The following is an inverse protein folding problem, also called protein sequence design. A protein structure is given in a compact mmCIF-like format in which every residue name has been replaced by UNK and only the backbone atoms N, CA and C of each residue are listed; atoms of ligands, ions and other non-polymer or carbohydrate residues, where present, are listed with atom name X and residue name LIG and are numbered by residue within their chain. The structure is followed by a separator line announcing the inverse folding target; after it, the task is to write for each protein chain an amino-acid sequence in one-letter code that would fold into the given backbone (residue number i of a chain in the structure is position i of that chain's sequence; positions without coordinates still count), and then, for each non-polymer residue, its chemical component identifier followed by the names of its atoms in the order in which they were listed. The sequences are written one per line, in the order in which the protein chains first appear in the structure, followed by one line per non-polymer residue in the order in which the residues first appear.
data_IF_636469784737
#
_entry.id   IF_636469784737
#
_cell.length_a   1.000
_cell.length_b   1.000
_cell.length_c   1.000
_cell.angle_alpha   90.00
_cell.angle_beta   90.00
_cell.angle_gamma   90.00
#
_symmetry.space_group_name_H-M   'P 1'
#
loop_
_entity.id
_entity.type
_entity.pdbx_description
1 polymer ?
#
# COMPACT_ATOMS: atom_id res chain seq x y z
N UNK A 1 -39.40 17.92 1.11
CA UNK A 1 -37.61 18.55 1.28
C UNK A 1 -37.90 19.64 1.60
N UNK A 2 -37.64 19.76 3.10
CA UNK A 2 -37.60 21.34 3.73
C UNK A 2 -36.62 21.66 3.70
N UNK A 3 -35.58 22.30 3.03
CA UNK A 3 -34.06 22.73 3.24
C UNK A 3 -34.35 24.22 4.00
N UNK A 4 -33.84 24.13 5.14
CA UNK A 4 -33.31 25.12 5.86
C UNK A 4 -32.41 25.99 5.50
N UNK A 5 -32.42 27.01 5.08
CA UNK A 5 -31.99 28.62 4.55
C UNK A 5 -30.40 28.40 5.61
N UNK A 6 -29.81 28.07 5.42
CA UNK A 6 -28.04 28.24 6.00
C UNK A 6 -27.48 29.19 5.58
N UNK A 7 -27.55 30.59 5.70
CA UNK A 7 -26.85 31.58 5.76
C UNK A 7 -25.39 31.62 6.74
N UNK A 8 -24.77 32.68 5.97
CA UNK A 8 -23.47 32.71 6.96
C UNK A 8 -23.90 33.92 7.95
N UNK A 9 -23.14 33.75 8.82
CA UNK A 9 -23.00 34.23 10.36
C UNK A 9 -21.68 34.85 10.94
N UNK A 10 -21.16 35.50 11.40
CA UNK A 10 -19.96 35.99 11.80
C UNK A 10 -20.33 35.59 13.56
N UNK A 11 -21.27 35.22 13.94
CA UNK A 11 -21.89 35.12 15.55
C UNK A 11 -21.72 33.47 15.52
N UNK A 12 -20.48 33.38 16.40
CA UNK A 12 -19.97 31.92 16.85
C UNK A 12 -20.95 31.26 18.04
N UNK A 13 -21.59 30.64 17.69
CA UNK A 13 -22.36 29.71 18.58
C UNK A 13 -21.25 28.32 19.25
N UNK A 14 -21.38 28.40 20.36
CA UNK A 14 -20.83 26.94 21.27
C UNK A 14 -21.37 25.74 20.18
N UNK A 15 -20.41 25.03 19.46
CA UNK A 15 -21.04 23.95 19.16
C UNK A 15 -20.24 22.49 19.58
N UNK A 16 -22.03 22.55 20.37
CA UNK A 16 -22.00 20.75 21.02
C UNK A 16 -22.00 19.58 20.11
N UNK A 17 -20.88 19.66 20.21
CA UNK A 17 -20.50 17.84 19.16
C UNK A 17 -21.16 16.72 20.24
N UNK A 18 -21.95 16.33 19.66
CA UNK A 18 -22.34 14.82 20.47
C UNK A 18 -21.55 13.84 20.69
N UNK A 19 -20.81 12.89 21.72
CA UNK A 19 -19.83 11.76 21.97
C UNK A 19 -20.24 10.91 20.75
N UNK A 20 -19.47 9.85 20.04
CA UNK A 20 -19.62 9.48 18.74
C UNK A 20 -20.02 7.88 19.88
N UNK A 21 -20.92 7.53 19.41
CA UNK A 21 -21.65 6.12 20.00
C UNK A 21 -21.92 4.56 19.48
N UNK A 22 -21.66 4.81 17.65
CA UNK A 22 -21.75 4.02 16.85
C UNK A 22 -20.28 2.88 17.38
N UNK A 23 -20.29 1.94 17.00
CA UNK A 23 -19.51 0.48 17.29
C UNK A 23 -17.94 1.02 16.43
N UNK A 24 -17.08 0.93 16.82
CA UNK A 24 -15.70 1.09 16.39
C UNK A 24 -14.79 0.03 16.16
N UNK A 25 -14.09 -0.16 15.18
CA UNK A 25 -13.41 -0.87 15.03
C UNK A 25 -13.27 -2.16 13.30
N UNK A 26 -13.30 -2.78 13.18
CA UNK A 26 -13.17 -3.88 11.53
C UNK A 26 -14.24 -4.24 11.66
N UNK A 27 -14.96 -3.86 10.73
CA UNK A 27 -16.11 -4.41 10.29
C UNK A 27 -16.24 -5.64 9.54
N UNK A 28 -14.70 -5.80 9.19
CA UNK A 28 -14.99 -7.40 8.86
C UNK A 28 -13.91 -8.28 9.94
N UNK A 29 -14.60 -9.96 9.72
CA UNK A 29 -13.72 -10.59 10.71
C UNK A 29 -12.03 -10.69 9.90
N UNK A 30 -11.45 -10.28 11.38
CA UNK A 30 -9.65 -10.50 11.10
C UNK A 30 -8.90 -11.72 11.16
N UNK A 31 -8.72 -11.86 10.06
CA UNK A 31 -7.75 -13.38 10.04
C UNK A 31 -6.73 -13.34 11.38
N UNK A 32 -6.35 -14.30 11.75
CA UNK A 32 -5.80 -15.09 13.15
C UNK A 32 -4.43 -14.20 13.02
N UNK A 33 -4.24 -15.01 11.39
CA UNK A 33 -2.49 -14.54 10.65
C UNK A 33 -1.80 -13.53 9.84
N UNK A 34 -1.06 -13.19 10.16
CA UNK A 34 -0.29 -11.93 9.55
C UNK A 34 -0.90 -11.68 8.21
N UNK A 35 -0.84 -12.86 7.46
CA UNK A 35 -0.77 -12.81 6.03
C UNK A 35 -2.23 -12.69 5.68
N UNK A 36 -3.10 -13.36 6.17
CA UNK A 36 -5.12 -13.13 5.85
C UNK A 36 -5.14 -11.53 6.36
N UNK A 37 -4.45 -10.73 7.10
CA UNK A 37 -5.28 -9.77 7.34
C UNK A 37 -4.34 -8.59 6.31
N UNK A 38 -3.17 -8.91 5.47
CA UNK A 38 -2.48 -8.02 4.81
C UNK A 38 -3.30 -8.82 3.40
N UNK A 39 -3.91 -10.14 2.89
CA UNK A 39 -4.84 -9.61 1.66
C UNK A 39 -6.14 -9.24 1.88
N UNK A 40 -6.34 -8.60 2.96
CA UNK A 40 -7.79 -7.73 3.02
C UNK A 40 -7.43 -6.26 2.35
N UNK A 41 -6.12 -6.16 2.21
CA UNK A 41 -5.83 -4.51 1.81
C UNK A 41 -5.67 -5.42 0.20
N UNK A 42 -4.66 -6.50 0.39
CA UNK A 42 -4.20 -6.73 -0.97
C UNK A 42 -4.78 -8.12 -1.54
N UNK A 43 -5.90 -7.57 -2.23
CA UNK A 43 -6.82 -8.65 -2.52
C UNK A 43 -6.29 -9.43 -3.81
N UNK A 44 -6.68 -10.64 -4.12
CA UNK A 44 -6.70 -11.96 -4.87
C UNK A 44 -6.67 -11.34 -6.11
N UNK A 45 -7.11 -9.91 -6.73
CA UNK A 45 -7.95 -8.95 -7.62
C UNK A 45 -6.43 -8.22 -8.06
N UNK A 46 -5.69 -7.59 -7.38
CA UNK A 46 -4.57 -6.46 -7.24
C UNK A 46 -3.35 -6.92 -7.54
N UNK A 47 -3.05 -8.13 -6.72
CA UNK A 47 -1.40 -8.53 -7.27
C UNK A 47 -1.41 -9.04 -8.75
N UNK A 48 -2.49 -9.86 -9.53
CA UNK A 48 -2.40 -10.16 -10.76
C UNK A 48 -2.50 -8.87 -11.46
N UNK A 49 -3.33 -7.63 -11.22
CA UNK A 49 -3.21 -6.10 -12.08
C UNK A 49 -1.61 -5.45 -11.63
N UNK A 50 -0.95 -5.93 -10.27
CA UNK A 50 0.76 -5.12 -10.56
C UNK A 50 1.22 -6.23 -11.53
N UNK A 51 0.97 -7.30 -11.93
CA UNK A 51 2.10 -7.50 -12.18
C UNK A 51 1.56 -7.46 -14.09
N UNK A 52 0.51 -7.88 -14.04
CA UNK A 52 0.43 -7.11 -15.77
C UNK A 52 0.65 -5.90 -16.29
N UNK A 53 0.13 -4.81 -15.14
CA UNK A 53 0.58 -3.46 -15.34
C UNK A 53 2.41 -3.14 -15.22
N UNK A 54 2.75 -3.97 -14.52
CA UNK A 54 4.67 -3.86 -14.59
C UNK A 54 5.09 -4.62 -15.49
N UNK A 55 4.28 -5.38 -16.28
CA UNK A 55 4.85 -5.71 -17.83
C UNK A 55 4.83 -5.44 -18.44
N UNK A 56 3.70 -4.52 -18.47
CA UNK A 56 2.86 -3.65 -19.93
C UNK A 56 3.83 -2.65 -19.63
N UNK A 57 4.17 -2.37 -18.82
CA UNK A 57 4.97 -0.53 -18.57
C UNK A 57 6.44 -0.88 -18.75
N UNK A 58 6.99 -2.00 -18.26
CA UNK A 58 8.40 -2.19 -19.15
C UNK A 58 8.22 -2.54 -20.52
N UNK A 59 6.90 -2.98 -21.51
CA UNK A 59 7.32 -2.79 -22.88
C UNK A 59 7.33 -1.56 -23.69
N UNK A 60 6.50 -0.46 -22.49
CA UNK A 60 6.35 0.87 -23.16
C UNK A 60 7.99 2.26 -22.84
N UNK A 61 8.43 1.79 -21.93
CA UNK A 61 9.35 2.59 -20.93
C UNK A 61 11.00 2.07 -21.73
N UNK A 62 11.05 0.70 -21.55
CA UNK A 62 12.25 0.59 -21.87
C UNK A 62 12.78 0.46 -23.46
N UNK A 63 13.71 0.68 -24.14
CA UNK A 63 14.55 0.58 -24.84
C UNK A 63 14.78 -0.93 -25.82
N UNK A 64 14.33 -0.88 -26.99
CA UNK A 64 14.60 -2.61 -27.46
C UNK A 64 15.68 -3.40 -27.06
N UNK A 65 16.65 -3.03 -26.92
CA UNK A 65 18.02 -3.36 -26.57
C UNK A 65 17.75 -4.15 -24.83
N UNK A 66 16.98 -2.88 -24.02
CA UNK A 66 16.88 -3.59 -23.07
C UNK A 66 15.84 -4.30 -22.34
N UNK A 67 14.43 -3.94 -23.24
CA UNK A 67 13.54 -4.89 -23.38
C UNK A 67 13.91 -6.49 -23.79
N UNK A 68 15.27 -6.96 -24.33
CA UNK A 68 15.43 -8.09 -25.06
C UNK A 68 15.98 -8.78 -23.84
N UNK A 69 16.45 -8.04 -22.77
CA UNK A 69 17.05 -8.87 -21.44
C UNK A 69 15.24 -8.65 -20.28
N UNK A 70 14.76 -8.00 -20.93
CA UNK A 70 13.21 -8.19 -19.55
C UNK A 70 12.93 -9.76 -19.62
N UNK A 71 12.84 -9.95 -18.15
CA UNK A 71 11.81 -11.25 -18.01
C UNK A 71 10.46 -10.65 -17.15
N UNK A 72 9.74 -11.42 -17.80
CA UNK A 72 8.47 -10.72 -17.06
C UNK A 72 8.18 -11.29 -15.88
N UNK A 73 8.18 -10.28 -14.55
CA UNK A 73 7.45 -10.40 -13.84
C UNK A 73 6.06 -11.27 -13.39
N UNK A 74 6.72 -12.10 -12.39
CA UNK A 74 5.67 -13.21 -12.16
C UNK A 74 4.93 -12.64 -10.94
N UNK A 75 3.86 -13.43 -10.05
CA UNK A 75 3.04 -12.82 -8.84
C UNK A 75 3.94 -13.41 -7.78
N UNK A 76 4.82 -14.36 -7.76
CA UNK A 76 5.68 -14.48 -6.69
C UNK A 76 6.62 -13.54 -6.31
N UNK A 77 7.21 -12.95 -7.68
CA UNK A 77 7.99 -11.65 -7.61
C UNK A 77 7.80 -10.43 -7.36
N UNK A 78 6.59 -10.12 -7.39
CA UNK A 78 5.67 -9.30 -6.76
C UNK A 78 5.43 -9.15 -5.35
N UNK A 79 5.06 -10.35 -5.23
CA UNK A 79 5.05 -10.95 -3.64
C UNK A 79 6.07 -10.39 -2.68
N UNK A 80 7.00 -10.76 -2.99
CA UNK A 80 8.81 -10.90 -2.72
C UNK A 80 9.05 -9.55 -2.33
N UNK A 81 8.46 -8.77 -3.64
CA UNK A 81 8.78 -6.85 -3.89
C UNK A 81 8.15 -6.23 -2.58
N UNK A 82 6.79 -6.85 -2.53
CA UNK A 82 5.98 -6.05 -1.21
C UNK A 82 6.31 -6.32 0.32
N UNK A 83 7.14 -7.94 -0.14
CA UNK A 83 7.34 -8.34 1.68
C UNK A 83 8.85 -7.26 1.94
N UNK A 84 9.37 -7.36 1.03
CA UNK A 84 11.41 -6.84 1.01
C UNK A 84 10.70 -4.79 1.49
N UNK A 85 9.37 -4.07 0.87
CA UNK A 85 9.20 -2.56 0.96
C UNK A 85 8.94 -3.37 2.00
N UNK A 86 7.95 -3.95 2.62
CA UNK A 86 7.55 -3.47 3.89
C UNK A 86 8.84 -3.98 5.44
N UNK A 87 9.90 -4.87 4.82
CA UNK A 87 10.82 -4.91 5.85
C UNK A 87 11.60 -3.72 5.63
N UNK A 88 11.85 -2.91 4.96
CA UNK A 88 12.60 -1.26 4.64
C UNK A 88 11.57 -0.39 5.47
N UNK A 89 10.36 -0.57 5.22
CA UNK A 89 9.51 0.29 6.16
C UNK A 89 10.20 -0.04 7.99
N UNK A 90 10.34 -1.27 8.28
CA UNK A 90 10.51 -1.87 9.49
C UNK A 90 12.02 -1.08 9.85
N UNK A 91 12.61 -1.70 8.86
CA UNK A 91 14.24 -1.69 9.09
C UNK A 91 14.78 -0.48 8.52
N UNK A 92 14.95 0.52 9.02
CA UNK A 92 15.66 1.46 8.26
C UNK A 92 16.91 1.34 8.12
N UNK A 93 18.23 1.50 7.13
CA UNK A 93 19.12 1.54 6.70
C UNK A 93 18.99 2.69 5.59
N UNK A 94 20.57 3.72 6.01
CA UNK A 94 20.65 4.89 5.80
C UNK A 94 20.98 4.98 4.10
N UNK A 95 20.89 4.09 3.44
CA UNK A 95 20.63 4.27 1.89
C UNK A 95 20.08 2.93 1.25
N UNK A 96 19.48 3.35 0.12
CA UNK A 96 18.62 2.46 -0.46
C UNK A 96 19.51 1.22 -0.65
N UNK A 97 21.21 1.19 -0.74
CA UNK A 97 21.65 0.25 -1.61
C UNK A 97 22.69 -0.74 -0.48
N UNK A 98 22.28 0.15 0.61
CA UNK A 98 22.75 -0.79 2.02
C UNK A 98 22.30 -1.93 2.71
N UNK A 99 20.55 -1.73 2.01
CA UNK A 99 19.88 -3.23 1.78
C UNK A 99 20.69 -4.25 0.89
N UNK A 100 21.33 -4.33 0.26
CA UNK A 100 21.88 -4.87 -1.13
C UNK A 100 23.35 -5.61 -0.39
N UNK A 101 23.72 -5.11 0.96
CA UNK A 101 25.42 -4.94 1.01
C UNK A 101 25.34 -6.49 1.33
N UNK A 102 26.48 -7.04 1.40
CA UNK A 102 27.19 -8.20 1.37
C UNK A 102 27.74 -8.26 2.91
N UNK A 103 28.24 -7.16 3.50
CA UNK A 103 28.62 -6.55 4.52
C UNK A 103 28.31 -6.99 5.72
N UNK A 104 28.66 -8.15 6.62
CA UNK A 104 27.77 -8.64 8.02
C UNK A 104 27.66 -7.60 9.29
N UNK A 105 28.45 -6.48 8.59
CA UNK A 105 28.11 -5.39 10.07
C UNK A 105 26.80 -4.55 10.03
N UNK A 106 25.77 -5.09 9.23
CA UNK A 106 24.66 -4.37 9.31
C UNK A 106 23.59 -5.85 8.51
N UNK A 107 23.38 -6.63 9.91
CA UNK A 107 22.40 -7.57 9.13
C UNK A 107 21.18 -7.36 8.71
N UNK A 108 20.97 -7.82 7.67
CA UNK A 108 19.21 -7.84 7.57
C UNK A 108 18.56 -9.31 7.99
#
# INVERSE_FOLDING_TARGET
YNSSNVEWTSHLKPVVIKPFTSDVGPHTILPHLAIGRFELFFTSSIIPNFVDQTNLYASHCMSPESFQSWEKVCQEEIEAFLGFKILMGLVKLPSLLDYWSKDETYPL
#
